data_IF_896658144413
#
_entry.id   IF_896658144413
#
_cell.length_a   1.000
_cell.length_b   1.000
_cell.length_c   1.000
_cell.angle_alpha   90.00
_cell.angle_beta   90.00
_cell.angle_gamma   90.00
#
_symmetry.space_group_name_H-M   'P 1'
#
loop_
_entity.id
_entity.type
_entity.pdbx_description
1 polymer ?
#
# COMPACT_ATOMS: atom_id res chain seq x y z
N UNK A 1 -7.93 6.53 -13.58
CA UNK A 1 -7.15 5.70 -14.89
C UNK A 1 -7.81 4.49 -14.77
N UNK A 2 -7.85 4.03 -16.13
CA UNK A 2 -8.36 2.46 -15.98
C UNK A 2 -7.18 1.39 -16.65
N UNK A 3 -7.01 0.60 -16.20
CA UNK A 3 -5.93 -0.56 -16.57
C UNK A 3 -6.82 -1.88 -17.62
N UNK A 4 -6.10 -1.55 -19.02
CA UNK A 4 -6.98 -2.53 -20.13
C UNK A 4 -5.74 -4.07 -20.41
N UNK A 5 -6.47 -4.96 -20.29
CA UNK A 5 -5.64 -5.80 -20.39
C UNK A 5 -6.33 -7.14 -21.88
N UNK A 6 -5.71 -7.34 -22.68
CA UNK A 6 -6.44 -7.69 -24.26
C UNK A 6 -5.89 -9.25 -23.94
N UNK A 7 -6.56 -10.71 -23.77
CA UNK A 7 -5.96 -12.03 -23.93
C UNK A 7 -6.93 -12.22 -25.57
N UNK A 8 -5.96 -13.52 -25.99
CA UNK A 8 -6.58 -14.22 -26.99
C UNK A 8 -6.86 -15.70 -26.67
N UNK A 9 -8.48 -15.56 -26.25
CA UNK A 9 -9.04 -16.79 -26.27
C UNK A 9 -8.32 -18.28 -26.57
N UNK A 10 -8.19 -19.32 -26.08
CA UNK A 10 -7.81 -20.39 -27.13
C UNK A 10 -7.75 -20.76 -28.27
N UNK A 11 -9.48 -20.56 -28.62
CA UNK A 11 -9.92 -20.66 -30.05
C UNK A 11 -9.55 -19.53 -31.19
N UNK A 12 -8.64 -18.64 -30.20
CA UNK A 12 -8.04 -17.63 -31.20
C UNK A 12 -8.86 -16.48 -32.18
N UNK A 13 -10.44 -16.41 -32.24
CA UNK A 13 -11.31 -15.83 -32.42
C UNK A 13 -11.62 -14.90 -31.69
N UNK A 14 -12.11 -14.97 -30.32
CA UNK A 14 -12.35 -14.51 -29.49
C UNK A 14 -11.03 -13.52 -28.72
N UNK A 15 -11.21 -12.07 -28.22
CA UNK A 15 -10.23 -11.53 -27.48
C UNK A 15 -11.40 -11.09 -25.97
N UNK A 16 -10.74 -11.45 -24.88
CA UNK A 16 -10.76 -11.28 -24.11
C UNK A 16 -10.72 -10.06 -23.24
N UNK A 17 -11.45 -8.84 -22.77
CA UNK A 17 -11.05 -7.27 -22.62
C UNK A 17 -11.13 -7.35 -20.96
N UNK A 18 -10.30 -7.34 -20.23
CA UNK A 18 -10.15 -6.96 -18.81
C UNK A 18 -10.22 -5.64 -18.40
N UNK A 19 -11.47 -4.84 -18.26
CA UNK A 19 -11.30 -3.29 -17.40
C UNK A 19 -11.32 -3.65 -15.76
N UNK A 20 -10.04 -2.97 -15.62
CA UNK A 20 -9.96 -2.97 -13.83
C UNK A 20 -9.08 -1.13 -13.97
N UNK A 21 -9.39 -1.13 -12.55
CA UNK A 21 -8.81 0.32 -11.63
C UNK A 21 -7.20 0.22 -11.78
N UNK A 22 -6.65 1.00 -12.36
CA UNK A 22 -5.19 1.24 -12.91
C UNK A 22 -4.48 1.38 -11.11
N UNK A 23 -4.64 1.59 -10.12
CA UNK A 23 -4.68 1.99 -8.54
C UNK A 23 -5.24 1.23 -7.93
N UNK A 24 -4.85 0.49 -7.25
CA UNK A 24 -5.59 -0.61 -6.11
C UNK A 24 -5.26 -0.91 -4.88
N UNK A 25 -5.64 -0.97 -3.63
CA UNK A 25 -5.14 -0.79 -2.40
C UNK A 25 -5.94 -2.13 -2.10
N UNK A 26 -4.80 -3.17 -1.43
CA UNK A 26 -5.23 -4.65 -1.25
C UNK A 26 -5.17 -4.31 0.46
N UNK A 27 -6.04 -4.74 1.50
CA UNK A 27 -5.74 -4.92 2.90
C UNK A 27 -5.17 -6.18 2.92
N UNK A 28 -4.21 -6.89 3.50
CA UNK A 28 -3.66 -8.06 3.90
C UNK A 28 -3.51 -8.34 5.60
N UNK A 29 -4.11 -7.26 6.25
CA UNK A 29 -4.47 -7.06 7.95
C UNK A 29 -5.60 -8.06 7.70
N UNK A 30 -6.26 -7.96 9.18
CA UNK A 30 -7.25 -7.98 9.92
C UNK A 30 -8.04 -6.98 10.15
N UNK A 31 -7.94 -5.87 9.68
CA UNK A 31 -8.52 -4.66 10.55
C UNK A 31 -9.35 -3.87 9.29
N UNK A 32 -10.23 -3.33 9.15
CA UNK A 32 -10.30 -2.27 8.59
C UNK A 32 -9.29 -1.30 8.37
N UNK A 33 -8.55 -0.72 6.74
CA UNK A 33 -7.78 0.25 7.02
C UNK A 33 -8.62 1.36 6.10
N UNK A 34 -8.54 2.52 6.70
CA UNK A 34 -9.20 4.06 5.72
C UNK A 34 -8.14 4.36 5.03
N UNK A 35 -8.21 5.00 3.96
CA UNK A 35 -7.40 5.49 3.38
C UNK A 35 -8.03 6.70 2.97
N UNK A 36 -7.26 7.96 2.41
CA UNK A 36 -7.51 9.03 1.81
C UNK A 36 -6.46 9.83 0.98
N UNK A 37 -6.68 10.44 0.12
CA UNK A 37 -6.01 11.40 -0.62
C UNK A 37 -5.39 12.77 0.10
N UNK A 38 -4.54 13.23 0.60
CA UNK A 38 -4.44 14.72 0.71
C UNK A 38 -5.76 16.17 0.68
N UNK A 39 -5.56 15.48 -0.21
CA UNK A 39 -6.95 16.88 -0.98
C UNK A 39 -7.62 15.81 -1.87
N UNK A 40 -8.87 15.67 -1.81
CA UNK A 40 -9.95 15.60 -1.13
C UNK A 40 -9.78 14.37 0.55
N UNK A 41 -10.34 15.22 1.33
CA UNK A 41 -10.40 14.27 2.63
C UNK A 41 -11.48 13.24 3.11
N UNK A 42 -11.86 13.04 1.93
CA UNK A 42 -12.78 11.91 1.90
C UNK A 42 -12.12 10.35 2.50
N UNK A 43 -12.29 9.83 3.44
CA UNK A 43 -11.65 8.52 3.87
C UNK A 43 -12.44 7.27 3.03
N UNK A 44 -12.12 6.59 2.33
CA UNK A 44 -12.38 5.21 1.68
C UNK A 44 -12.03 4.04 2.63
N UNK A 45 -12.87 3.52 2.63
CA UNK A 45 -12.40 1.97 3.97
C UNK A 45 -12.12 0.84 3.03
N UNK A 46 -11.20 0.12 3.16
CA UNK A 46 -10.73 -0.74 2.89
C UNK A 46 -10.73 -2.10 3.81
N UNK A 47 -12.04 -3.19 3.87
CA UNK A 47 -12.18 -4.08 4.58
C UNK A 47 -11.03 -5.04 4.75
N UNK A 48 -10.42 -5.07 6.18
CA UNK A 48 -9.81 -6.55 6.11
C UNK A 48 -10.12 -7.69 4.88
N UNK A 49 -8.52 -8.14 4.22
CA UNK A 49 -8.65 -8.97 3.74
C UNK A 49 -9.04 -9.05 2.01
N UNK A 50 -9.20 -7.68 1.73
CA UNK A 50 -9.93 -7.19 0.25
C UNK A 50 -8.88 -6.21 -0.24
N UNK A 51 -9.11 -6.09 -1.75
CA UNK A 51 -8.97 -5.28 -2.40
C UNK A 51 -9.83 -4.64 -3.33
N UNK A 52 -10.00 -3.09 -3.21
CA UNK A 52 -10.51 -2.45 -3.66
C UNK A 52 -9.81 -1.33 -4.98
N UNK A 53 -10.18 -0.74 -5.62
CA UNK A 53 -10.32 0.24 -6.74
C UNK A 53 -9.94 1.51 -6.39
N UNK A 54 -8.98 2.60 -7.04
CA UNK A 54 -8.99 3.66 -6.18
C UNK A 54 -8.74 4.67 -7.64
N UNK A 55 -9.22 5.81 -7.85
CA UNK A 55 -9.36 6.86 -8.59
C UNK A 55 -8.91 8.15 -7.78
N UNK A 56 -7.76 7.63 -8.01
CA UNK A 56 -6.91 9.43 -7.15
C UNK A 56 -7.42 10.73 -8.22
N UNK A 57 -7.27 11.79 -7.81
CA UNK A 57 -7.43 13.35 -8.72
C UNK A 57 -6.20 14.12 -8.64
N UNK A 58 -4.83 13.47 -7.67
CA UNK A 58 -4.02 14.73 -8.01
C UNK A 58 -3.38 14.14 -9.39
N UNK A 59 -2.87 14.25 -10.16
CA UNK A 59 -1.36 14.49 -10.86
C UNK A 59 -0.24 13.48 -10.08
N UNK A 60 0.07 13.81 -9.04
CA UNK A 60 0.90 13.29 -8.24
C UNK A 60 0.30 12.70 -7.11
N UNK A 61 -0.27 11.10 -7.69
CA UNK A 61 -1.35 10.67 -6.22
C UNK A 61 -0.37 10.00 -5.04
N UNK A 62 -1.01 10.66 -3.80
CA UNK A 62 -0.42 10.14 -2.51
C UNK A 62 -1.92 9.89 -1.89
N UNK A 63 -1.38 8.70 -0.11
CA UNK A 63 -2.16 7.97 0.34
C UNK A 63 -1.96 8.80 1.84
N UNK A 64 -2.70 8.90 2.44
CA UNK A 64 -2.37 8.55 4.24
C UNK A 64 -3.51 7.35 4.54
N UNK A 65 -3.39 6.75 5.30
CA UNK A 65 -3.94 5.89 5.80
C UNK A 65 -4.07 5.69 7.14
N UNK A 66 -5.30 5.09 7.61
CA UNK A 66 -5.44 4.35 9.33
C UNK A 66 -6.18 3.64 9.77
N UNK A 67 -6.17 2.78 10.80
CA UNK A 67 -7.35 2.10 11.05
C UNK A 67 -8.30 2.64 11.22
N UNK A 68 -9.27 2.04 10.91
CA UNK A 68 -11.07 3.15 10.35
C UNK A 68 -11.55 3.28 11.90
N UNK A 69 -12.42 4.26 11.94
CA UNK A 69 -12.43 5.22 13.19
C UNK A 69 -11.90 5.30 14.23
N UNK A 70 -10.41 5.50 14.12
CA UNK A 70 -9.90 6.25 14.99
C UNK A 70 -8.94 7.10 14.31
N UNK A 71 -8.22 8.12 15.15
CA UNK A 71 -8.05 9.42 14.55
C UNK A 71 -6.24 9.28 14.39
N UNK A 72 -5.77 8.83 14.39
CA UNK A 72 -4.11 8.38 14.39
C UNK A 72 -4.04 8.26 13.12
N UNK A 73 -3.26 9.20 12.22
CA UNK A 73 -2.75 8.57 10.51
C UNK A 73 -1.50 8.02 10.27
N UNK A 74 -1.65 7.58 8.97
CA UNK A 74 -0.05 7.37 8.58
C UNK A 74 0.98 8.33 8.59
N UNK A 75 1.96 8.11 8.12
CA UNK A 75 2.86 9.40 7.22
C UNK A 75 1.74 9.27 5.87
N UNK A 76 2.02 10.20 4.84
CA UNK A 76 1.67 10.52 3.51
C UNK A 76 2.70 10.09 2.68
N UNK A 77 2.16 8.07 2.20
CA UNK A 77 3.32 7.84 0.99
C UNK A 77 2.77 7.92 -0.37
N UNK A 78 3.50 8.31 -1.58
CA UNK A 78 3.71 8.35 -3.15
C UNK A 78 3.16 7.09 -3.34
N UNK A 79 1.95 6.44 -4.09
CA UNK A 79 1.10 5.50 -5.02
C UNK A 79 2.02 5.34 -6.46
N UNK A 80 2.92 6.66 -7.19
CA UNK A 80 3.47 6.43 -8.04
C UNK A 80 4.54 5.98 -8.25
N UNK A 81 5.37 5.40 -7.18
CA UNK A 81 6.86 4.83 -7.24
C UNK A 81 6.92 3.66 -6.26
N UNK A 82 7.70 2.51 -6.56
CA UNK A 82 8.17 1.50 -5.80
C UNK A 82 8.50 2.14 -4.79
N UNK A 83 7.85 1.82 -3.45
CA UNK A 83 8.27 1.76 -2.26
C UNK A 83 7.37 0.03 -0.69
N UNK A 84 8.89 0.48 -0.11
CA UNK A 84 8.54 -0.36 0.91
C UNK A 84 8.73 0.37 2.01
N UNK A 85 7.76 0.68 2.97
CA UNK A 85 7.78 1.31 4.22
C UNK A 85 7.12 1.31 5.11
N UNK A 86 7.31 1.49 6.39
CA UNK A 86 6.48 1.12 7.51
C UNK A 86 6.38 1.99 8.22
N UNK A 87 4.66 2.68 8.31
CA UNK A 87 4.05 3.29 8.64
C UNK A 87 3.48 3.22 10.33
N UNK A 88 3.90 3.82 11.01
CA UNK A 88 3.75 4.05 12.97
C UNK A 88 2.65 4.21 12.82
N UNK A 89 1.71 3.57 12.69
CA UNK A 89 -0.02 3.84 13.68
C UNK A 89 0.11 3.62 14.69
N UNK A 90 0.35 3.89 15.48
CA UNK A 90 0.29 4.03 17.07
C UNK A 90 -0.93 4.11 17.44
N UNK A 91 -1.24 2.25 17.80
CA UNK A 91 -2.93 2.00 18.69
C UNK A 91 -2.53 0.86 19.17
N UNK A 92 -2.80 0.89 20.30
CA UNK A 92 -2.71 -0.07 21.44
C UNK A 92 -3.70 -1.40 21.62
N UNK A 93 -4.91 -1.19 20.49
CA UNK A 93 -5.26 -2.38 20.82
C UNK A 93 -5.38 -3.04 18.65
N UNK A 94 -4.00 -2.17 17.90
CA UNK A 94 -3.97 -3.23 16.34
C UNK A 94 -2.88 -3.14 16.35
N UNK A 95 -1.85 -3.57 17.55
CA UNK A 95 -0.69 -3.75 17.14
C UNK A 95 0.69 -2.88 16.70
N UNK A 96 0.28 -1.27 16.81
CA UNK A 96 1.57 -0.06 16.74
C UNK A 96 1.85 -0.09 15.58
N UNK A 97 1.30 -0.59 14.03
CA UNK A 97 1.93 0.48 12.89
C UNK A 97 1.28 -0.90 11.45
N UNK A 98 1.31 -0.29 10.42
CA UNK A 98 0.58 -0.80 9.16
C UNK A 98 2.19 -1.25 8.37
N UNK A 99 2.13 -1.65 7.61
CA UNK A 99 3.25 -2.09 6.58
C UNK A 99 2.65 -1.61 5.42
N UNK A 100 3.28 -0.74 4.31
CA UNK A 100 2.94 -0.33 3.43
C UNK A 100 3.61 -0.35 2.28
N UNK A 101 3.45 -1.28 1.28
CA UNK A 101 4.51 -1.88 0.20
C UNK A 101 3.10 -1.19 -1.11
N UNK A 102 4.16 -0.20 -2.01
CA UNK A 102 3.73 -0.03 -2.98
C UNK A 102 4.43 -0.55 -3.86
N UNK A 103 3.31 -1.38 -5.31
CA UNK A 103 4.04 -2.24 -6.51
C UNK A 103 3.28 -1.38 -7.72
N UNK A 104 4.31 -0.91 -8.43
CA UNK A 104 4.35 0.23 -9.55
C UNK A 104 4.61 -0.93 -10.93
N UNK A 105 3.45 -1.22 -11.66
CA UNK A 105 3.41 -1.70 -12.85
C UNK A 105 3.44 -0.79 -14.12
N UNK A 106 3.41 -1.71 -15.51
CA UNK A 106 3.01 -0.86 -16.31
C UNK A 106 1.89 -1.05 -16.98
N UNK A 107 1.12 -1.61 -16.13
CA UNK A 107 -0.76 -2.05 -16.09
C UNK A 107 -1.36 -1.29 -15.05
N UNK A 108 -0.68 -1.77 -14.03
CA UNK A 108 -1.32 -1.04 -12.56
C UNK A 108 -0.33 -0.54 -11.69
N UNK A 109 -0.65 0.19 -10.56
CA UNK A 109 -0.56 0.08 -9.16
C UNK A 109 -0.84 -0.51 -7.97
N UNK A 110 -0.25 -1.35 -7.10
CA UNK A 110 -1.52 -2.10 -6.04
C UNK A 110 -0.77 -1.67 -4.60
N UNK A 111 -1.06 -1.18 -4.09
CA UNK A 111 -0.72 -0.56 -2.72
C UNK A 111 -1.27 -2.12 -1.81
N UNK A 112 -0.29 -2.29 -1.01
CA UNK A 112 -0.09 -3.43 -0.10
C UNK A 112 -0.38 -2.80 1.10
N UNK A 113 -0.99 -3.26 2.25
CA UNK A 113 -1.71 -2.73 3.70
C UNK A 113 -1.59 -3.62 4.50
N UNK A 114 -0.40 -3.80 5.08
CA UNK A 114 -0.36 -5.39 6.00
C UNK A 114 0.22 -4.95 7.45
N UNK A 115 -0.65 -5.76 8.28
CA UNK A 115 -0.95 -5.81 9.75
C UNK A 115 0.49 -5.50 10.68
N UNK A 116 1.08 -5.04 10.88
CA UNK A 116 2.83 -5.20 12.00
C UNK A 116 2.80 -6.42 12.17
N UNK A 117 4.04 -7.02 12.37
CA UNK A 117 4.21 -8.41 12.99
C UNK A 117 5.12 -8.02 13.93
N UNK A 118 4.60 -8.05 15.40
CA UNK A 118 5.88 -8.08 16.63
C UNK A 118 7.37 -8.68 16.01
N UNK A 119 8.15 -7.50 15.92
CA UNK A 119 9.76 -7.99 15.74
C UNK A 119 10.09 -7.51 13.97
N UNK A 120 9.07 -7.42 12.99
CA UNK A 120 9.50 -7.05 11.76
C UNK A 120 9.23 -5.63 11.55
N UNK A 121 9.73 -4.76 13.04
CA UNK A 121 10.09 -3.29 12.58
C UNK A 121 11.47 -2.83 11.53
N UNK A 122 11.17 -2.38 10.26
CA UNK A 122 12.58 -2.15 9.74
C UNK A 122 12.80 -1.49 10.68
N UNK A 123 14.48 -1.48 10.89
CA UNK A 123 15.65 -0.69 11.36
C UNK A 123 16.75 0.21 10.25
N UNK A 124 16.84 1.10 10.21
CA UNK A 124 17.82 1.48 9.23
C UNK A 124 19.24 2.31 10.38
N UNK A 125 20.85 1.80 9.72
CA UNK A 125 21.66 1.39 10.19
C UNK A 125 22.63 2.88 9.24
N UNK A 126 22.66 3.44 9.62
CA UNK A 126 23.89 4.59 8.48
C UNK A 126 24.98 4.35 9.39
N UNK A 127 25.98 3.76 8.52
CA UNK A 127 27.54 3.80 9.79
C UNK A 127 28.07 5.06 8.94
N UNK A 128 28.57 5.99 9.74
CA UNK A 128 29.23 7.44 10.07
C UNK A 128 30.45 7.27 10.38
N UNK A 129 31.12 6.28 9.99
CA UNK A 129 32.40 5.61 11.22
C UNK A 129 33.50 5.13 9.94
N UNK A 130 34.38 5.08 10.64
CA UNK A 130 35.96 4.45 9.31
C UNK A 130 35.80 3.34 9.32
N UNK A 131 35.32 2.89 10.36
CA UNK A 131 35.51 0.95 10.74
C UNK A 131 33.79 0.48 10.53
N UNK A 132 34.30 -1.13 9.86
CA UNK A 132 33.28 -1.60 9.47
C UNK A 132 32.05 -1.77 10.99
N UNK A 133 30.83 -2.10 10.50
CA UNK A 133 29.78 -2.18 11.44
C UNK A 133 29.63 -3.85 11.06
N UNK A 134 29.62 -4.72 12.07
CA UNK A 134 29.27 -5.89 12.13
C UNK A 134 27.67 -5.99 12.68
N UNK A 135 26.62 -6.54 11.63
CA UNK A 135 25.36 -7.07 12.11
C UNK A 135 24.94 -8.70 12.41
N UNK A 136 24.40 -8.80 13.18
CA UNK A 136 24.29 -10.61 12.88
C UNK A 136 22.71 -10.95 13.32
N UNK A 137 22.39 -10.98 12.60
CA UNK A 137 21.15 -12.04 13.01
C UNK A 137 20.98 -13.74 13.46
N UNK A 138 20.10 -13.59 14.62
CA UNK A 138 20.34 -14.94 15.73
C UNK A 138 19.60 -15.85 14.88
#
# INVERSE_FOLDING_TARGET
QLALDIRMCTSGLTRVITVSPYYMVSNCGEWTISVREPNPKTWIKVPAKTSIGLYPTGKTPFLIARYSGRQKESITFPISQNIDTFATIVDESAGGGVSISVNVSSNSTVVYLSSFIPGAAPIQIVNNTSRPLHFGQM
#
